data_IF_238924160560
#
_entry.id   IF_238924160560
#
_cell.length_a   1.000
_cell.length_b   1.000
_cell.length_c   1.000
_cell.angle_alpha   90.00
_cell.angle_beta   90.00
_cell.angle_gamma   90.00
#
_symmetry.space_group_name_H-M   'P 1'
#
loop_
_entity.id
_entity.type
_entity.pdbx_description
1 polymer ?
#
# COMPACT_ATOMS: atom_id res chain seq x y z
N UNK A 1 12.23 -1.01 20.38
CA UNK A 1 11.32 0.07 20.21
C UNK A 1 10.21 -0.08 18.74
N UNK A 2 9.04 -0.54 19.62
CA UNK A 2 7.55 -1.06 18.77
C UNK A 2 7.13 0.92 18.04
N UNK A 3 7.24 0.36 16.95
CA UNK A 3 6.78 1.80 15.98
C UNK A 3 5.64 1.74 15.34
N UNK A 4 4.59 0.37 15.43
CA UNK A 4 3.47 -0.40 15.31
C UNK A 4 2.43 -0.56 16.65
N UNK A 5 1.25 -0.26 16.18
CA UNK A 5 0.13 -0.81 17.83
C UNK A 5 -0.24 -1.74 17.15
N UNK A 6 -0.56 -2.83 16.97
CA UNK A 6 -1.27 -3.93 16.49
C UNK A 6 -2.90 -3.92 16.66
N UNK A 7 -3.38 -4.06 15.82
CA UNK A 7 -5.14 -3.67 15.87
C UNK A 7 -5.96 -5.03 16.48
N UNK A 8 -6.88 -5.16 16.99
CA UNK A 8 -7.90 -6.36 17.51
C UNK A 8 -8.33 -6.77 16.38
N UNK A 9 -8.61 -7.88 16.51
CA UNK A 9 -9.69 -8.30 15.05
C UNK A 9 -10.95 -8.98 15.81
N UNK A 10 -11.90 -8.91 14.85
CA UNK A 10 -13.20 -9.13 15.02
C UNK A 10 -13.51 -10.76 14.47
N UNK A 11 -13.76 -11.58 15.19
CA UNK A 11 -14.16 -13.14 15.03
C UNK A 11 -14.31 -13.35 13.45
N UNK A 12 -14.90 -12.44 12.34
CA UNK A 12 -14.80 -12.52 11.19
C UNK A 12 -13.77 -12.71 10.33
N UNK A 13 -12.83 -11.21 10.99
CA UNK A 13 -10.88 -11.25 10.35
C UNK A 13 -10.59 -12.78 10.98
N UNK A 14 -10.50 -13.05 12.05
CA UNK A 14 -10.25 -14.51 12.41
C UNK A 14 -10.32 -15.13 11.76
N UNK A 15 -11.83 -15.58 11.28
CA UNK A 15 -11.91 -16.72 10.24
C UNK A 15 -11.56 -16.28 8.87
N UNK A 16 -10.97 -15.21 8.60
CA UNK A 16 -10.43 -15.08 7.06
C UNK A 16 -9.03 -15.44 7.31
N UNK A 17 -8.17 -14.72 8.05
CA UNK A 17 -7.07 -15.46 8.57
C UNK A 17 -6.66 -16.88 8.64
N UNK A 18 -7.36 -17.35 9.46
CA UNK A 18 -7.51 -19.35 9.73
C UNK A 18 -7.72 -20.11 8.38
N UNK A 19 -8.57 -18.99 7.18
CA UNK A 19 -8.53 -19.72 5.96
C UNK A 19 -7.51 -19.25 5.11
N UNK A 20 -7.03 -18.19 5.13
CA UNK A 20 -5.58 -18.19 4.31
C UNK A 20 -4.49 -18.79 4.51
N UNK A 21 -4.37 -19.17 6.14
CA UNK A 21 -3.52 -20.03 7.04
C UNK A 21 -3.10 -21.13 6.46
N UNK A 22 -4.95 -21.41 6.29
CA UNK A 22 -4.78 -23.06 6.24
C UNK A 22 -4.68 -23.44 4.32
N UNK A 23 -5.30 -22.48 3.38
CA UNK A 23 -5.15 -22.46 2.18
C UNK A 23 -5.16 -21.25 1.49
N UNK A 24 -3.90 -20.61 1.34
CA UNK A 24 -3.67 -18.85 0.77
C UNK A 24 -4.24 -18.86 -0.52
N UNK A 25 -4.63 -19.57 -1.68
CA UNK A 25 -5.08 -19.50 -2.76
C UNK A 25 -6.52 -19.43 -2.38
N UNK A 26 -7.09 -19.51 -1.37
CA UNK A 26 -8.60 -19.53 -1.40
C UNK A 26 -9.08 -18.12 -1.44
N UNK A 27 -9.82 -18.44 -2.76
CA UNK A 27 -10.27 -17.15 -3.83
C UNK A 27 -11.65 -16.16 -2.69
N UNK A 28 -11.96 -17.06 -2.01
CA UNK A 28 -13.44 -16.56 -1.49
C UNK A 28 -13.22 -15.77 -0.17
N UNK A 29 -11.94 -16.38 0.46
CA UNK A 29 -11.37 -15.41 1.52
C UNK A 29 -10.19 -14.10 1.19
N UNK A 30 -9.94 -14.08 -0.01
CA UNK A 30 -9.55 -13.30 -1.11
C UNK A 30 -9.87 -12.36 -0.93
N UNK A 31 -11.52 -12.19 -1.96
CA UNK A 31 -12.28 -11.57 -2.01
C UNK A 31 -13.03 -10.75 -0.71
N UNK A 32 -12.52 -10.73 0.23
CA UNK A 32 -12.61 -10.17 1.82
C UNK A 32 -11.28 -9.47 1.83
N UNK A 33 -10.34 -9.44 1.28
CA UNK A 33 -9.47 -8.40 2.08
C UNK A 33 -9.69 -6.98 1.44
N UNK A 34 -9.14 -6.02 1.82
CA UNK A 34 -8.13 -5.93 2.74
C UNK A 34 -8.73 -6.28 4.46
N UNK A 35 -8.10 -6.01 5.25
CA UNK A 35 -7.99 -6.51 6.09
C UNK A 35 -6.84 -5.36 7.04
N UNK A 36 -7.48 -4.56 8.04
CA UNK A 36 -6.59 -3.54 8.66
C UNK A 36 -5.64 -4.98 10.37
N UNK A 37 -4.73 -4.74 10.24
CA UNK A 37 -3.66 -5.72 10.82
C UNK A 37 -2.33 -4.90 11.97
N UNK A 38 -2.45 -3.86 11.65
CA UNK A 38 -2.05 -2.69 12.55
C UNK A 38 -1.94 -1.47 11.97
N UNK A 39 -1.55 -0.01 13.23
CA UNK A 39 -1.84 1.24 12.79
C UNK A 39 -0.35 1.69 13.40
N UNK A 40 0.27 2.86 13.04
CA UNK A 40 1.25 3.74 13.43
C UNK A 40 0.67 4.32 14.75
N UNK A 41 2.28 3.81 16.04
CA UNK A 41 1.39 4.99 17.34
C UNK A 41 1.49 6.62 17.04
N UNK A 42 0.73 7.18 17.78
CA UNK A 42 0.83 8.65 17.92
C UNK A 42 2.05 9.51 17.55
N UNK A 43 2.96 8.67 18.83
CA UNK A 43 4.19 9.61 19.01
C UNK A 43 4.87 9.53 17.48
N UNK A 44 4.87 8.44 16.86
CA UNK A 44 5.71 8.09 15.65
C UNK A 44 5.23 8.63 14.81
N UNK A 45 3.52 8.76 14.21
CA UNK A 45 3.67 9.43 13.44
C UNK A 45 3.52 11.19 13.68
N UNK A 46 3.72 11.63 15.10
CA UNK A 46 4.10 12.91 15.54
C UNK A 46 5.83 13.02 15.01
N UNK A 47 6.75 11.95 15.00
CA UNK A 47 8.33 12.12 14.43
C UNK A 47 8.16 12.25 13.10
N UNK A 48 7.64 11.09 12.15
CA UNK A 48 7.92 11.31 10.98
C UNK A 48 6.91 12.42 10.23
N UNK A 49 5.99 13.02 10.91
CA UNK A 49 5.78 14.45 10.16
C UNK A 49 6.31 15.25 10.27
N UNK A 50 7.48 15.64 11.60
CA UNK A 50 8.14 16.78 11.49
C UNK A 50 9.56 16.50 10.66
N UNK A 51 9.45 15.03 10.48
CA UNK A 51 10.51 15.03 9.87
C UNK A 51 10.72 15.57 8.06
N UNK A 52 9.27 15.08 7.85
CA UNK A 52 8.46 15.62 6.08
C UNK A 52 8.70 16.27 6.40
N UNK A 53 8.45 17.30 7.23
CA UNK A 53 8.23 18.85 6.77
C UNK A 53 9.49 19.30 6.59
N UNK A 54 10.71 18.48 6.26
CA UNK A 54 11.96 19.24 6.14
C UNK A 54 12.23 19.29 4.54
N UNK A 55 11.19 18.79 3.68
CA UNK A 55 11.11 18.37 2.34
C UNK A 55 9.66 18.64 1.28
N UNK A 56 10.31 19.85 0.55
CA UNK A 56 9.49 20.60 0.30
C UNK A 56 9.24 19.57 -1.20
N UNK A 57 9.76 19.05 -1.42
CA UNK A 57 9.32 17.59 -2.73
C UNK A 57 9.00 16.43 -1.94
N UNK A 58 8.97 15.21 -2.87
CA UNK A 58 8.63 14.09 -2.32
C UNK A 58 9.70 13.25 -2.42
N UNK A 59 10.68 12.62 -2.17
CA UNK A 59 11.74 12.02 -1.74
C UNK A 59 10.91 10.59 -1.85
N UNK A 60 11.66 9.52 -3.17
CA UNK A 60 11.31 8.11 -2.73
C UNK A 60 12.62 7.26 -2.87
N UNK A 61 12.55 6.02 -2.44
CA UNK A 61 13.49 5.46 -2.13
C UNK A 61 13.01 3.84 -1.92
N UNK A 62 13.65 2.89 -2.99
CA UNK A 62 14.04 1.55 -2.76
C UNK A 62 14.75 0.72 -2.05
N UNK A 63 14.38 -0.44 -1.80
CA UNK A 63 14.64 -0.84 0.09
C UNK A 63 15.12 -2.02 -0.98
N UNK A 64 15.96 -1.87 -0.81
CA UNK A 64 16.85 -3.09 -1.63
C UNK A 64 18.31 -3.03 -1.11
N UNK A 65 19.64 -4.06 -0.79
CA UNK A 65 20.84 -4.61 -0.59
C UNK A 65 21.58 -3.33 -0.56
N UNK A 66 21.68 -2.03 -1.95
CA UNK A 66 22.39 -1.55 -1.85
C UNK A 66 21.75 -0.14 -0.91
N UNK A 67 20.53 0.27 -0.86
CA UNK A 67 20.16 1.10 0.10
C UNK A 67 20.50 0.50 1.84
N UNK A 68 20.44 -0.55 1.69
CA UNK A 68 20.65 -1.28 3.16
C UNK A 68 22.32 -0.71 3.74
N UNK A 69 23.21 -0.69 2.66
CA UNK A 69 24.32 -0.70 2.97
C UNK A 69 24.89 0.71 3.02
N UNK A 70 24.08 1.87 1.83
CA UNK A 70 24.13 3.25 1.75
C UNK A 70 23.76 3.85 2.90
N UNK A 71 22.38 3.21 3.80
CA UNK A 71 21.76 3.89 4.76
C UNK A 71 22.33 3.37 6.34
N UNK A 72 23.14 2.24 6.50
CA UNK A 72 23.11 1.71 7.77
C UNK A 72 24.81 1.16 8.12
N UNK A 73 25.40 1.41 6.45
CA UNK A 73 26.99 1.09 6.54
C UNK A 73 28.06 2.06 6.63
N UNK A 74 27.71 2.27 5.31
CA UNK A 74 28.59 3.56 4.72
C UNK A 74 27.77 4.77 4.73
N UNK A 75 26.74 4.89 4.90
CA UNK A 75 26.59 6.87 4.32
C UNK A 75 25.94 6.99 5.86
N UNK A 76 25.59 8.60 6.02
CA UNK A 76 25.32 9.38 7.31
C UNK A 76 23.67 8.61 7.41
N UNK A 77 23.77 8.84 8.72
CA UNK A 77 22.39 8.34 9.48
C UNK A 77 21.45 9.05 9.11
N UNK A 78 20.13 8.59 8.86
CA UNK A 78 19.06 8.61 8.17
C UNK A 78 17.87 8.41 9.17
N UNK A 79 17.27 9.56 9.27
CA UNK A 79 15.96 9.51 10.41
C UNK A 79 14.68 8.68 9.52
N UNK A 80 14.38 9.08 8.35
CA UNK A 80 13.54 8.30 8.13
C UNK A 80 14.38 6.64 7.67
N UNK A 81 15.07 6.15 6.93
CA UNK A 81 15.45 5.01 6.48
C UNK A 81 15.59 4.37 8.17
N UNK A 82 15.41 4.69 9.51
CA UNK A 82 15.72 3.58 10.68
C UNK A 82 14.03 3.74 10.63
N UNK A 83 12.54 4.67 10.28
CA UNK A 83 11.63 4.52 10.77
C UNK A 83 11.12 3.31 9.65
N UNK A 84 11.26 2.94 8.29
CA UNK A 84 11.72 2.29 7.71
C UNK A 84 11.73 0.73 8.05
N UNK A 85 13.42 0.90 8.56
CA UNK A 85 13.76 -0.79 9.10
C UNK A 85 13.07 -1.49 9.85
N UNK A 86 12.54 0.22 11.39
CA UNK A 86 11.64 -0.50 12.08
C UNK A 86 9.97 -0.78 12.08
N UNK A 87 9.29 -0.21 11.11
CA UNK A 87 8.68 -0.79 10.50
C UNK A 87 8.45 -1.89 9.89
N UNK A 88 9.39 -2.27 8.62
CA UNK A 88 9.48 -3.38 8.45
C UNK A 88 9.90 -4.45 9.78
N UNK A 89 11.01 -4.15 10.56
CA UNK A 89 10.74 -4.92 11.92
C UNK A 89 9.44 -5.81 12.50
N UNK A 90 8.75 -4.50 12.64
CA UNK A 90 7.22 -4.96 13.46
C UNK A 90 6.19 -5.77 12.03
N UNK A 91 6.21 -5.31 11.14
CA UNK A 91 5.64 -6.07 10.08
C UNK A 91 5.88 -7.07 9.71
N UNK A 92 6.95 -7.75 9.62
CA UNK A 92 7.85 -9.01 9.34
C UNK A 92 7.31 -10.04 10.88
N UNK A 93 7.33 -9.69 11.83
CA UNK A 93 6.94 -9.65 12.95
C UNK A 93 5.45 -10.43 12.93
N UNK A 94 4.64 -9.42 12.87
CA UNK A 94 3.11 -9.87 12.56
C UNK A 94 2.66 -11.04 11.33
N UNK A 95 3.28 -10.11 9.99
CA UNK A 95 3.55 -11.59 9.49
C UNK A 95 4.31 -12.66 9.44
N UNK A 96 5.21 -12.79 9.95
CA UNK A 96 5.58 -14.45 11.10
C UNK A 96 4.31 -14.54 11.35
N UNK A 97 3.34 -14.62 12.44
CA UNK A 97 2.54 -15.32 12.79
C UNK A 97 1.29 -15.47 11.93
N UNK A 98 1.16 -14.64 10.93
CA UNK A 98 -0.06 -14.32 10.37
C UNK A 98 -0.29 -15.84 8.88
N UNK A 99 1.06 -15.35 8.40
CA UNK A 99 1.31 -15.94 6.87
C UNK A 99 2.97 -16.44 6.82
N UNK A 100 3.50 -17.40 7.94
CA UNK A 100 4.97 -17.95 8.25
C UNK A 100 5.50 -18.03 7.11
N UNK A 101 5.09 -18.59 6.04
CA UNK A 101 5.51 -18.79 4.64
C UNK A 101 6.41 -17.29 4.06
N UNK A 102 5.53 -16.26 4.40
CA UNK A 102 5.23 -15.19 3.56
C UNK A 102 6.96 -14.89 3.47
N UNK A 103 7.47 -14.09 2.48
CA UNK A 103 9.48 -13.46 2.52
C UNK A 103 9.30 -12.35 1.80
N UNK A 104 9.38 -11.79 2.39
CA UNK A 104 9.88 -10.06 1.78
C UNK A 104 10.35 -10.09 0.91
N UNK A 105 10.14 -9.53 -0.24
CA UNK A 105 10.92 -9.22 -1.48
C UNK A 105 11.13 -8.03 -1.59
N UNK A 106 10.61 -7.16 -1.75
CA UNK A 106 10.85 -6.00 -2.30
C UNK A 106 9.66 -4.55 -1.62
N UNK A 107 10.61 -3.30 -1.55
CA UNK A 107 9.62 -2.44 -0.76
C UNK A 107 9.80 -1.10 -0.90
N UNK A 108 9.50 -0.21 -0.84
CA UNK A 108 10.14 1.39 -1.03
C UNK A 108 9.14 2.30 -0.15
N UNK A 109 9.74 3.36 0.18
CA UNK A 109 9.09 4.86 0.79
C UNK A 109 9.44 5.95 0.31
N UNK A 110 8.14 6.16 0.80
CA UNK A 110 8.13 7.94 0.09
C UNK A 110 7.42 8.99 1.11
N UNK A 111 8.41 10.25 1.16
CA UNK A 111 7.61 11.40 2.20
C UNK A 111 8.36 12.44 1.74
N UNK A 112 7.56 13.58 1.99
CA UNK A 112 7.72 15.33 1.82
C UNK A 112 6.32 15.70 1.80
N UNK A 113 6.57 16.67 0.76
CA UNK A 113 5.12 17.39 0.62
C UNK A 113 4.54 16.65 -0.15
N UNK A 114 3.75 16.08 -0.02
CA UNK A 114 2.62 16.03 -1.06
C UNK A 114 1.29 16.10 -1.44
N UNK A 115 1.57 17.22 -2.60
CA UNK A 115 0.46 18.17 -3.34
C UNK A 115 -0.46 17.28 -4.36
N UNK A 116 -1.73 17.85 -4.12
CA UNK A 116 -2.69 17.41 -5.06
C UNK A 116 -2.66 18.30 -5.99
N UNK A 117 -3.69 17.90 -7.94
CA UNK A 117 -3.66 16.75 -8.13
C UNK A 117 -2.52 16.34 -9.36
N UNK A 118 -1.49 16.24 -9.28
CA UNK A 118 -0.22 15.60 -9.88
C UNK A 118 -0.11 14.39 -9.43
N UNK A 119 -0.78 13.05 -9.87
CA UNK A 119 -0.38 11.94 -9.19
C UNK A 119 0.65 11.91 -9.14
N UNK A 120 1.73 11.93 -7.96
CA UNK A 120 2.91 10.90 -7.65
C UNK A 120 2.76 9.62 -8.23
N UNK A 121 3.28 9.54 -9.43
CA UNK A 121 2.57 8.68 -10.46
C UNK A 121 1.99 7.37 -9.91
N UNK A 122 0.97 7.06 -10.33
CA UNK A 122 0.49 5.48 -9.84
C UNK A 122 1.91 4.20 -10.10
N UNK A 123 2.17 3.99 -8.95
CA UNK A 123 3.25 3.27 -8.20
C UNK A 123 2.78 1.63 -9.25
N UNK A 124 3.32 2.02 -10.71
CA UNK A 124 3.15 0.50 -11.63
C UNK A 124 4.38 -0.24 -11.52
N UNK A 125 5.20 0.24 -10.86
CA UNK A 125 6.41 -0.77 -10.46
C UNK A 125 5.87 -1.89 -9.70
N UNK A 126 5.22 -2.67 -9.62
CA UNK A 126 4.38 -3.70 -9.19
C UNK A 126 4.66 -4.60 -10.67
N UNK A 127 3.51 -4.23 -11.56
CA UNK A 127 3.37 -4.82 -12.66
C UNK A 127 4.25 -5.09 -13.94
N UNK A 128 5.14 -4.47 -14.01
CA UNK A 128 6.19 -4.19 -14.68
C UNK A 128 6.91 -5.59 -15.16
N UNK A 129 7.35 -6.42 -13.80
CA UNK A 129 8.24 -7.23 -13.82
C UNK A 129 7.97 -8.73 -13.97
N UNK A 130 6.62 -8.87 -14.39
CA UNK A 130 6.19 -10.47 -14.84
C UNK A 130 5.02 -10.01 -15.82
N UNK A 131 6.17 -10.65 -16.96
CA UNK A 131 4.99 -10.54 -18.27
C UNK A 131 3.93 -11.49 -17.81
N UNK A 132 4.13 -12.52 -17.34
CA UNK A 132 2.48 -13.10 -16.98
C UNK A 132 1.62 -12.71 -15.54
N UNK A 133 1.61 -11.89 -15.55
CA UNK A 133 0.95 -11.39 -14.16
C UNK A 133 0.51 -10.16 -15.32
N UNK A 134 -0.16 -9.99 -15.82
CA UNK A 134 -1.41 -9.31 -16.25
C UNK A 134 -2.61 -8.73 -15.66
N UNK A 135 -2.54 -7.65 -14.85
CA UNK A 135 -4.43 -7.75 -14.07
C UNK A 135 -4.16 -7.11 -12.47
N UNK A 136 -2.99 -6.67 -12.18
CA UNK A 136 -2.81 -6.48 -10.83
C UNK A 136 -3.31 -5.62 -10.15
N UNK A 137 -3.61 -5.15 -8.90
CA UNK A 137 -4.17 -3.96 -8.28
C UNK A 137 -3.03 -2.85 -8.64
N UNK A 138 -3.66 -1.56 -9.19
CA UNK A 138 -2.95 -1.13 -9.01
C UNK A 138 -3.06 0.10 -8.34
N UNK A 139 -2.38 0.53 -7.66
CA UNK A 139 -2.64 1.53 -6.30
C UNK A 139 -2.33 2.79 -7.16
N UNK A 140 -3.91 3.48 -7.70
CA UNK A 140 -4.46 4.66 -8.54
C UNK A 140 -4.37 5.63 -7.89
N UNK A 141 -4.62 6.19 -6.66
CA UNK A 141 -3.93 7.75 -6.27
C UNK A 141 -4.01 7.54 -5.15
N UNK A 142 -2.92 8.87 -5.01
CA UNK A 142 -3.33 9.43 -3.46
C UNK A 142 -3.78 10.49 -3.47
N UNK A 143 -5.00 10.70 -2.18
CA UNK A 143 -5.72 11.65 -2.65
C UNK A 143 -5.66 12.41 -1.08
N UNK A 144 -4.98 13.91 -1.12
CA UNK A 144 -5.16 14.57 0.22
C UNK A 144 -6.41 14.23 1.05
N UNK A 145 -7.28 13.81 0.90
CA UNK A 145 -8.34 13.55 1.86
C UNK A 145 -8.86 12.30 2.42
N UNK A 146 -7.91 11.74 1.68
CA UNK A 146 -8.34 9.78 1.95
C UNK A 146 -7.80 8.85 1.84
N UNK A 147 -6.72 8.61 1.40
CA UNK A 147 -5.36 8.00 2.04
C UNK A 147 -4.94 7.41 0.47
N UNK A 148 -4.64 6.06 0.70
CA UNK A 148 -4.01 5.18 -0.66
C UNK A 148 -5.65 4.29 -1.17
N UNK A 149 -5.45 4.74 -2.66
CA UNK A 149 -6.72 4.49 -3.09
C UNK A 149 -6.31 3.39 -4.19
N UNK A 150 -7.27 1.87 -4.14
CA UNK A 150 -6.72 0.84 -4.63
C UNK A 150 -7.82 0.50 -5.39
N UNK A 151 -7.95 -0.40 -6.42
CA UNK A 151 -9.10 -1.38 -7.68
C UNK A 151 -9.50 -2.40 -6.38
N UNK A 152 -10.59 -2.63 -5.93
CA UNK A 152 -11.21 -4.06 -5.24
C UNK A 152 -11.46 -4.99 -6.33
N UNK A 153 -11.29 -6.10 -6.18
CA UNK A 153 -10.89 -7.35 -6.50
C UNK A 153 -10.26 -7.39 -8.14
N UNK A 154 -10.97 -8.24 -8.59
CA UNK A 154 -10.05 -8.19 -9.98
C UNK A 154 -10.07 -7.16 -10.76
N UNK A 155 -9.44 -6.96 -11.94
CA UNK A 155 -9.52 -5.88 -12.93
C UNK A 155 -10.07 -6.38 -14.06
N UNK A 156 -9.79 -7.33 -13.87
CA UNK A 156 -10.29 -8.08 -15.37
C UNK A 156 -11.68 -8.98 -15.48
N UNK A 157 -12.28 -9.15 -14.23
CA UNK A 157 -13.86 -9.35 -13.90
C UNK A 157 -14.48 -7.87 -13.93
N UNK A 158 -14.40 -6.55 -14.22
CA UNK A 158 -15.23 -5.44 -14.27
C UNK A 158 -15.58 -5.35 -15.97
N UNK A 159 -17.08 -5.18 -16.13
CA UNK A 159 -17.33 -4.60 -17.03
C UNK A 159 -15.98 -3.58 -18.28
N UNK A 160 -16.38 -3.51 -19.96
CA UNK A 160 -15.55 -2.80 -20.51
C UNK A 160 -15.77 -0.98 -19.63
N UNK A 161 -17.06 -0.56 -19.59
CA UNK A 161 -16.86 0.70 -19.07
C UNK A 161 -15.89 0.96 -18.01
N UNK A 162 -16.31 -0.02 -17.10
CA UNK A 162 -15.76 0.61 -15.83
C UNK A 162 -13.71 0.14 -16.00
N UNK A 163 -13.32 -1.16 -16.78
CA UNK A 163 -12.17 -1.21 -17.09
C UNK A 163 -11.21 0.33 -18.16
N UNK A 164 -12.49 0.96 -18.88
CA UNK A 164 -12.42 2.27 -19.43
C UNK A 164 -11.85 3.18 -18.49
N UNK A 165 -12.40 3.91 -17.43
CA UNK A 165 -12.34 4.26 -15.77
C UNK A 165 -11.57 4.11 -15.38
N UNK A 166 -10.79 3.04 -14.93
CA UNK A 166 -9.96 2.47 -14.28
C UNK A 166 -8.67 2.81 -15.27
N UNK A 167 -8.58 2.71 -16.21
CA UNK A 167 -7.50 2.90 -17.50
C UNK A 167 -7.65 4.56 -17.25
N UNK A 168 -8.46 5.06 -17.47
CA UNK A 168 -8.55 7.15 -17.34
C UNK A 168 -7.34 6.80 -16.17
N UNK A 169 -8.00 6.59 -14.78
CA UNK A 169 -7.55 7.35 -13.66
C UNK A 169 -5.98 6.49 -13.84
N UNK A 170 -5.51 5.23 -14.16
CA UNK A 170 -4.25 4.97 -14.43
C UNK A 170 -3.32 6.25 -15.50
N UNK A 171 -3.75 6.61 -16.46
CA UNK A 171 -3.04 7.59 -17.14
C UNK A 171 -3.44 8.73 -16.83
N UNK A 172 -3.98 9.11 -16.16
CA UNK A 172 -4.67 10.66 -15.78
C UNK A 172 -5.24 11.14 -17.07
N UNK A 173 -6.23 10.62 -17.81
CA UNK A 173 -6.84 11.09 -19.17
C UNK A 173 -7.84 10.97 -19.10
N UNK A 174 -8.57 11.83 -19.77
CA UNK A 174 -10.19 11.97 -20.51
C UNK A 174 -10.35 10.53 -20.77
N UNK A 175 -11.84 9.94 -20.66
CA UNK A 175 -12.15 9.01 -21.74
C UNK A 175 -13.64 9.25 -21.89
N UNK A 176 -14.23 8.73 -22.79
CA UNK A 176 -15.57 8.83 -22.92
C UNK A 176 -16.58 8.85 -21.95
N UNK A 177 -16.37 8.38 -20.67
CA UNK A 177 -16.83 8.39 -19.19
C UNK A 177 -16.39 9.03 -18.84
N UNK A 178 -15.76 10.56 -18.31
CA UNK A 178 -15.90 12.06 -18.08
C UNK A 178 -13.88 12.09 -18.46
N UNK A 179 -14.27 13.52 -17.31
CA UNK A 179 -12.24 13.71 -17.03
C UNK A 179 -12.03 12.99 -15.80
N UNK A 180 -10.80 12.69 -15.16
CA UNK A 180 -9.90 11.77 -14.12
C UNK A 180 -10.74 12.06 -12.91
N UNK A 181 -11.03 13.35 -12.75
CA UNK A 181 -11.48 13.55 -10.84
C UNK A 181 -13.39 13.07 -11.03
N UNK A 182 -14.04 13.18 -11.76
CA UNK A 182 -15.44 13.05 -12.10
C UNK A 182 -15.41 11.73 -11.72
N UNK A 183 -14.84 10.37 -12.91
CA UNK A 183 -14.41 9.26 -13.16
C UNK A 183 -13.86 8.83 -11.59
N UNK A 184 -13.03 9.12 -10.67
CA UNK A 184 -12.16 9.18 -9.37
C UNK A 184 -13.03 8.92 -8.56
N UNK A 185 -14.34 10.11 -8.59
CA UNK A 185 -15.55 10.32 -7.44
C UNK A 185 -16.59 9.19 -7.29
N UNK A 186 -16.57 8.60 -9.21
CA UNK A 186 -17.93 8.12 -9.37
C UNK A 186 -17.37 6.23 -9.14
N UNK A 187 -16.08 6.20 -9.14
CA UNK A 187 -15.58 4.61 -8.75
C UNK A 187 -15.32 4.29 -7.53
N UNK A 188 -15.41 5.47 -6.56
CA UNK A 188 -14.87 5.86 -5.36
C UNK A 188 -17.01 5.59 -4.83
N UNK A 189 -17.74 6.30 -5.34
CA UNK A 189 -19.00 6.05 -4.97
C UNK A 189 -19.64 4.27 -5.06
N UNK A 190 -19.24 4.03 -6.42
CA UNK A 190 -19.39 2.61 -6.66
C UNK A 190 -19.13 1.43 -5.89
N UNK A 191 -17.96 1.78 -5.19
CA UNK A 191 -16.92 0.99 -4.17
C UNK A 191 -15.64 0.06 -5.27
N UNK A 192 -15.59 0.57 -6.25
CA UNK A 192 -14.94 0.23 -7.37
C UNK A 192 -13.40 0.37 -6.53
N UNK A 193 -13.52 1.29 -6.37
CA UNK A 193 -12.34 1.74 -5.73
C UNK A 193 -12.41 1.87 -4.14
N UNK A 194 -11.63 1.53 -3.62
CA UNK A 194 -11.42 1.54 -1.97
C UNK A 194 -10.34 2.19 -1.74
N UNK A 195 -10.17 2.37 -0.33
CA UNK A 195 -9.46 3.66 0.54
C UNK A 195 -8.79 2.62 1.62
N UNK A 196 -7.58 2.33 1.01
CA UNK A 196 -6.63 2.51 2.41
C UNK A 196 -6.75 3.66 3.76
N UNK A 197 -7.36 2.92 4.98
CA UNK A 197 -7.33 4.53 5.42
C UNK A 197 -5.73 4.96 6.38
N UNK A 198 -5.80 6.03 6.74
CA UNK A 198 -4.17 7.13 7.00
C UNK A 198 -3.91 5.95 8.17
N UNK A 199 -2.54 5.49 8.56
CA UNK A 199 -1.96 5.34 9.71
C UNK A 199 -1.96 3.97 10.01
N UNK A 200 -2.94 3.23 8.86
CA UNK A 200 -3.24 1.50 8.62
C UNK A 200 -2.32 0.95 8.23
N UNK A 201 -1.77 0.06 8.71
CA UNK A 201 -1.24 -1.33 7.81
C UNK A 201 -2.49 -2.59 7.26
N UNK A 202 -2.33 -2.38 6.45
CA UNK A 202 -3.43 -3.54 5.30
C UNK A 202 -2.84 -4.04 4.78
N UNK A 203 -3.30 -5.45 5.42
CA UNK A 203 -3.25 -6.97 4.86
C UNK A 203 -3.96 -7.01 3.18
N UNK A 204 -3.18 -7.27 2.47
CA UNK A 204 -3.71 -6.84 0.63
C UNK A 204 -3.32 -8.02 -0.39
N UNK A 205 -3.75 -8.63 -1.02
CA UNK A 205 -3.55 -9.64 -1.82
C UNK A 205 -3.23 -8.81 -3.26
N UNK A 206 -2.22 -8.71 -3.69
CA UNK A 206 -2.43 -8.10 -4.94
C UNK A 206 -1.70 -9.67 -5.74
N UNK A 207 -3.04 -9.97 -6.95
CA UNK A 207 -2.76 -10.20 -7.87
C UNK A 207 -3.91 -11.36 -7.78
N UNK A 208 -4.31 -11.37 -9.09
CA UNK A 208 -5.86 -11.48 -9.50
C UNK A 208 -6.15 -13.52 -9.79
N UNK A 209 -4.77 -14.17 -9.22
CA UNK A 209 -4.54 -15.73 -9.79
C UNK A 209 -3.43 -16.23 -10.14
N UNK A 210 -2.39 -15.83 -9.56
CA UNK A 210 -1.06 -16.72 -9.86
C UNK A 210 -0.97 -17.68 -8.68
N UNK A 211 -0.67 -18.70 -8.71
CA UNK A 211 -0.55 -19.48 -8.07
C UNK A 211 0.56 -19.31 -6.70
N UNK A 212 1.45 -18.24 -7.10
CA UNK A 212 2.02 -17.16 -6.26
C UNK A 212 1.72 -16.23 -5.42
N UNK A 213 0.18 -15.76 -5.18
CA UNK A 213 0.05 -14.62 -5.32
C UNK A 213 0.70 -13.82 -4.02
N UNK A 214 1.19 -12.63 -4.56
CA UNK A 214 1.76 -11.43 -3.50
C UNK A 214 0.46 -11.06 -2.77
N UNK A 215 1.45 -11.01 -1.66
CA UNK A 215 0.50 -10.02 -0.75
C UNK A 215 1.33 -8.72 -0.29
N UNK A 216 0.56 -7.71 -0.51
CA UNK A 216 1.19 -6.31 -0.54
C UNK A 216 0.68 -5.60 0.68
N UNK A 217 1.45 -4.67 1.54
CA UNK A 217 0.76 -4.29 2.41
C UNK A 217 1.01 -2.76 1.73
N UNK A 218 0.33 -1.62 2.32
CA UNK A 218 0.91 -0.28 2.84
C UNK A 218 0.12 0.49 3.97
N UNK A 219 0.88 1.20 4.32
CA UNK A 219 0.73 2.16 5.29
C UNK A 219 1.10 3.50 5.01
N UNK A 220 0.75 5.00 5.12
CA UNK A 220 1.18 5.75 5.30
C UNK A 220 0.61 6.88 6.49
N UNK A 221 1.81 7.18 6.95
CA UNK A 221 1.94 8.25 8.24
C UNK A 221 1.52 9.45 8.01
N UNK A 222 0.39 10.10 8.42
CA UNK A 222 -0.24 11.73 8.05
C UNK A 222 -0.42 11.98 9.20
N UNK A 223 -0.14 13.57 9.70
CA UNK A 223 0.02 14.32 10.68
C UNK A 223 -1.75 14.12 11.06
N UNK A 224 -2.07 14.24 12.66
CA UNK A 224 -3.35 14.38 12.80
C UNK A 224 -4.10 14.78 12.41
N UNK A 225 -4.19 16.66 11.33
CA UNK A 225 -4.95 17.13 10.98
C UNK A 225 -5.57 17.10 9.53
N UNK A 226 -4.67 15.88 8.68
CA UNK A 226 -4.85 15.64 7.32
C UNK A 226 -3.78 16.53 6.69
N UNK A 227 -2.85 17.34 7.55
CA UNK A 227 -1.21 18.18 6.37
C UNK A 227 -0.72 17.18 5.21
N UNK A 228 0.01 18.18 4.32
CA UNK A 228 0.45 18.15 3.22
C UNK A 228 1.78 17.15 3.56
N UNK A 229 2.17 16.84 4.51
CA UNK A 229 3.83 16.32 4.38
C UNK A 229 3.04 14.93 5.55
N UNK A 230 3.98 14.12 4.97
CA UNK A 230 3.53 12.55 5.35
C UNK A 230 4.50 11.40 4.81
N UNK A 231 4.58 10.33 5.25
CA UNK A 231 5.29 9.66 4.67
C UNK A 231 4.44 8.24 4.21
N UNK A 232 4.79 7.44 3.16
CA UNK A 232 4.18 6.39 2.49
C UNK A 232 5.08 5.13 2.86
N UNK A 233 4.56 3.99 3.10
CA UNK A 233 5.61 2.51 3.05
C UNK A 233 5.24 1.48 2.13
N UNK A 234 5.25 0.92 1.54
CA UNK A 234 5.01 -0.65 0.99
C UNK A 234 6.02 -1.33 0.75
N UNK A 235 5.02 -2.26 0.85
CA UNK A 235 5.69 -3.81 0.90
C UNK A 235 5.19 -4.92 -0.21
N UNK A 236 6.27 -5.56 -0.51
CA UNK A 236 5.69 -6.64 -1.35
C UNK A 236 6.25 -8.33 -0.59
N UNK A 237 5.51 -9.07 -0.61
CA UNK A 237 5.74 -10.58 -0.21
C UNK A 237 5.78 -11.69 -1.09
N UNK A 238 6.49 -12.33 -1.32
CA UNK A 238 6.22 -13.46 -2.24
C UNK A 238 6.47 -14.98 -1.27
N UNK A 239 5.14 -15.81 -1.30
CA UNK A 239 4.86 -16.63 -0.73
C UNK A 239 6.01 -18.12 -1.55
N UNK A 240 6.35 -18.58 -0.34
CA UNK A 240 7.29 -19.86 -0.83
C UNK A 240 6.34 -21.32 -0.54
#
# INVERSE_FOLDING_TARGET
MKVLEPLSFSADHWSIVERLHANFNDRQAHTRLPIPIARFREAVKTEIHEHAKRFDEVKTEHIDDRWFREKFVDGPPDTMATFVRLYNEDVDEMLSVLVPAARYRKGHYAYGKFSVPEPHGLHTDHSAEDPASEGEPICIARIETLGTHYVAGDYEAHDPRTQSMLKALRYWIAVPEGEPEDIFSELLKRGTLKTIPVDRVMLMVAGNGSRNAQITQHIAARPPDGGLHSAFFQRQYRLT
#
